data_IF_804021329357
#
_entry.id   IF_804021329357
#
_cell.length_a   1.000
_cell.length_b   1.000
_cell.length_c   1.000
_cell.angle_alpha   90.00
_cell.angle_beta   90.00
_cell.angle_gamma   90.00
#
_symmetry.space_group_name_H-M   'P 1'
#
loop_
_entity.id
_entity.type
_entity.pdbx_description
1 polymer ?
#
# COMPACT_ATOMS: atom_id res chain seq x y z
N UNK A 1 -1.63 12.20 16.37
CA UNK A 1 -1.07 11.11 15.37
C UNK A 1 -0.03 11.06 16.04
N UNK A 2 0.58 9.70 16.21
CA UNK A 2 1.73 8.59 17.14
C UNK A 2 2.91 8.25 15.92
N UNK A 3 1.88 7.56 14.95
CA UNK A 3 2.51 6.90 14.14
C UNK A 3 1.98 7.48 12.19
N UNK A 4 3.12 7.15 11.64
CA UNK A 4 2.47 7.30 9.85
C UNK A 4 2.91 6.04 9.19
N UNK A 5 2.24 5.53 8.63
CA UNK A 5 2.39 4.43 7.87
C UNK A 5 1.73 4.78 6.11
N UNK A 6 2.87 4.86 5.55
CA UNK A 6 2.82 5.35 4.50
C UNK A 6 3.31 4.54 3.51
N UNK A 7 2.12 4.02 2.21
CA UNK A 7 2.90 3.10 0.87
C UNK A 7 2.55 4.14 -0.65
N UNK A 8 3.42 3.62 -0.85
CA UNK A 8 3.61 4.16 -2.75
C UNK A 8 3.96 3.06 -3.43
N UNK A 9 3.52 3.26 -4.30
CA UNK A 9 4.60 1.87 -5.79
C UNK A 9 5.18 3.14 -6.84
N UNK A 10 4.34 4.10 -6.73
CA UNK A 10 4.78 5.51 -7.76
C UNK A 10 6.18 6.32 -7.63
N UNK A 11 6.78 5.65 -7.54
CA UNK A 11 8.85 6.45 -7.23
C UNK A 11 9.01 6.13 -5.99
N UNK A 12 10.10 6.47 -5.97
CA UNK A 12 11.28 6.52 -4.46
C UNK A 12 11.62 7.65 -4.52
N UNK A 13 11.97 8.62 -3.26
CA UNK A 13 13.22 9.43 -2.58
C UNK A 13 13.22 9.34 -1.28
N UNK A 14 14.39 10.12 -1.15
CA UNK A 14 15.18 10.63 0.24
C UNK A 14 15.56 12.02 0.41
N UNK A 15 14.65 12.53 1.40
CA UNK A 15 13.83 12.03 2.04
C UNK A 15 12.24 11.31 1.08
N UNK A 16 11.84 10.35 1.96
CA UNK A 16 10.35 9.86 1.37
C UNK A 16 9.11 10.24 1.90
N UNK A 17 8.13 9.72 0.61
CA UNK A 17 6.95 10.42 0.54
C UNK A 17 6.06 10.52 2.40
N UNK A 18 6.46 9.55 3.27
CA UNK A 18 6.41 9.75 4.58
C UNK A 18 6.81 10.88 5.23
N UNK A 19 7.98 11.58 4.82
CA UNK A 19 8.73 12.59 5.48
C UNK A 19 8.25 13.66 4.90
N UNK A 20 7.80 14.04 3.54
CA UNK A 20 6.90 15.23 2.59
C UNK A 20 5.65 15.43 3.52
N UNK A 21 4.61 13.92 3.68
CA UNK A 21 3.57 14.00 4.03
C UNK A 21 3.63 15.02 5.49
N UNK A 22 4.58 14.19 6.68
CA UNK A 22 5.16 14.67 8.03
C UNK A 22 5.07 15.92 8.05
N UNK A 23 5.59 16.89 7.20
CA UNK A 23 5.51 17.98 6.97
C UNK A 23 4.22 19.18 6.78
N UNK A 24 3.97 18.25 5.86
CA UNK A 24 2.55 18.95 4.91
C UNK A 24 1.56 19.30 6.13
N UNK A 25 1.11 18.14 6.67
CA UNK A 25 0.72 18.13 7.60
C UNK A 25 0.86 18.43 8.68
N UNK A 26 2.31 19.45 9.13
CA UNK A 26 2.17 19.55 10.80
C UNK A 26 2.35 18.74 11.78
N UNK A 27 2.82 17.92 11.27
CA UNK A 27 2.91 16.68 12.37
C UNK A 27 4.04 16.55 13.36
N UNK A 28 3.86 16.15 14.38
CA UNK A 28 5.14 16.49 15.66
C UNK A 28 6.17 15.67 14.38
N UNK A 29 7.83 16.60 15.35
CA UNK A 29 8.86 16.03 14.65
C UNK A 29 9.24 14.67 15.03
N UNK A 30 8.85 14.03 15.87
CA UNK A 30 8.87 13.23 16.63
C UNK A 30 7.89 11.47 16.40
N UNK A 31 6.96 12.04 15.27
CA UNK A 31 6.16 10.87 14.70
C UNK A 31 7.08 9.23 14.41
N UNK A 32 6.71 8.86 14.62
CA UNK A 32 7.05 7.24 14.27
C UNK A 32 6.93 7.40 13.08
N UNK A 33 7.44 6.73 12.43
CA UNK A 33 7.87 7.25 10.46
C UNK A 33 7.83 5.35 10.08
N UNK A 34 6.89 4.68 9.15
CA UNK A 34 7.09 3.49 8.43
C UNK A 34 6.76 3.62 6.73
N UNK A 35 7.81 3.79 5.90
CA UNK A 35 7.06 3.75 4.58
C UNK A 35 7.96 2.87 3.98
N UNK A 36 6.64 2.33 2.80
CA UNK A 36 6.83 1.20 2.37
C UNK A 36 6.66 1.54 0.49
N UNK A 37 8.01 1.21 0.40
CA UNK A 37 7.82 2.01 -1.32
C UNK A 37 7.62 -0.04 -2.14
N UNK A 38 7.23 0.41 -3.39
CA UNK A 38 7.36 -0.58 -4.26
C UNK A 38 6.90 -1.90 -3.67
N UNK A 39 5.87 -1.76 -2.99
CA UNK A 39 5.02 -3.14 -3.07
C UNK A 39 4.18 -3.91 -3.60
N UNK A 40 3.64 -2.68 -4.37
CA UNK A 40 2.29 -2.56 -5.24
C UNK A 40 0.66 -2.96 -4.72
N UNK A 41 0.04 -4.01 -5.69
CA UNK A 41 -1.37 -3.88 -4.90
C UNK A 41 -1.88 -3.94 -3.66
N UNK A 42 -1.15 -5.15 -3.14
CA UNK A 42 -1.47 -5.89 -1.92
C UNK A 42 -0.72 -4.89 -0.75
N UNK A 43 -0.36 -3.52 -0.90
CA UNK A 43 0.24 -2.76 -0.12
C UNK A 43 -0.82 -2.43 0.86
N UNK A 44 -2.51 -2.25 0.49
CA UNK A 44 -3.31 -2.33 1.04
C UNK A 44 -3.24 -2.89 2.75
N UNK A 45 -3.64 -4.13 2.41
CA UNK A 45 -3.75 -4.74 3.39
C UNK A 45 -2.65 -4.81 3.97
N UNK A 46 -1.15 -4.67 3.91
CA UNK A 46 0.15 -5.03 4.43
C UNK A 46 -0.11 -3.60 5.76
N UNK A 47 -0.05 -2.29 4.88
CA UNK A 47 -0.20 -1.06 5.54
C UNK A 47 -0.59 -1.23 6.86
N UNK A 48 -2.63 -1.88 6.85
CA UNK A 48 -2.97 -2.03 8.22
C UNK A 48 -2.72 -2.98 8.64
N UNK A 49 -2.36 -4.25 8.71
CA UNK A 49 -1.78 -5.09 9.44
C UNK A 49 -0.41 -4.52 9.93
N UNK A 50 0.43 -3.68 9.74
CA UNK A 50 1.42 -2.91 10.39
C UNK A 50 0.98 -1.66 11.45
N UNK A 51 -0.08 -1.17 10.82
CA UNK A 51 -0.89 -0.24 11.92
C UNK A 51 -1.97 -0.95 13.00
N UNK A 52 -1.98 -2.39 12.76
CA UNK A 52 -3.02 -3.03 14.12
C UNK A 52 -2.10 -3.13 14.96
N UNK A 53 -0.37 -4.13 14.56
CA UNK A 53 0.29 -3.90 15.24
C UNK A 53 1.11 -2.98 16.31
N UNK A 54 1.20 -1.84 15.52
CA UNK A 54 1.76 -0.26 16.01
C UNK A 54 0.49 0.26 16.90
N UNK A 55 -0.34 -0.30 16.66
CA UNK A 55 -1.79 0.54 17.28
C UNK A 55 -2.15 -0.39 18.94
N UNK A 56 -1.84 -1.71 18.68
CA UNK A 56 -2.15 -2.46 19.76
C UNK A 56 -0.86 -2.63 20.58
N UNK A 57 0.00 -2.72 20.18
CA UNK A 57 1.09 -2.76 20.97
C UNK A 57 1.54 -1.28 21.75
N UNK A 58 1.33 0.10 21.41
CA UNK A 58 1.51 1.20 22.27
C UNK A 58 0.50 1.70 22.49
N UNK A 59 0.35 1.84 24.09
CA UNK A 59 -0.88 2.28 24.31
C UNK A 59 -1.11 3.72 24.25
N UNK A 60 -2.49 4.41 23.52
CA UNK A 60 -2.90 5.47 23.50
C UNK A 60 -2.48 6.11 22.07
N UNK A 61 -1.81 5.19 21.38
CA UNK A 61 -1.16 5.46 19.58
C UNK A 61 -2.47 5.29 19.12
N UNK A 62 -2.35 6.14 17.86
CA UNK A 62 -3.11 6.38 16.96
C UNK A 62 -2.45 6.92 15.73
N UNK A 63 -2.34 5.70 14.62
CA UNK A 63 -1.45 5.82 13.55
C UNK A 63 -2.49 6.13 12.47
N UNK A 64 -1.79 6.78 11.15
CA UNK A 64 -2.35 7.67 10.59
C UNK A 64 -1.53 6.92 8.94
N UNK A 65 -2.47 5.73 8.66
CA UNK A 65 -2.45 4.87 7.54
C UNK A 65 -2.38 6.21 5.78
N UNK A 66 -1.59 5.93 5.33
CA UNK A 66 -1.92 6.44 4.07
C UNK A 66 -1.13 5.61 3.00
N UNK A 67 -2.18 5.13 1.66
CA UNK A 67 -1.79 4.88 0.88
C UNK A 67 -2.06 6.20 -0.70
N UNK A 68 -1.21 6.49 -1.61
CA UNK A 68 -0.71 7.09 -2.67
C UNK A 68 -0.24 6.45 -3.17
N UNK A 69 -1.12 6.56 -4.90
CA UNK A 69 -0.85 6.00 -6.16
C UNK A 69 -1.15 7.26 -7.68
N UNK A 70 0.17 7.23 -7.95
CA UNK A 70 0.11 7.80 -9.54
C UNK A 70 0.65 6.87 -9.97
N UNK A 71 0.03 6.98 -11.73
CA UNK A 71 0.25 6.38 -13.16
C UNK A 71 1.92 6.66 -13.40
N UNK A 72 2.18 8.36 -13.01
CA UNK A 72 3.36 8.61 -13.83
C UNK A 72 4.47 7.84 -14.27
N UNK A 73 5.07 6.72 -12.84
CA UNK A 73 5.85 5.73 -13.30
C UNK A 73 5.68 5.22 -14.22
N UNK A 74 4.46 4.36 -14.42
CA UNK A 74 3.40 3.27 -15.19
C UNK A 74 3.16 3.80 -16.48
N UNK A 75 2.98 4.83 -16.82
CA UNK A 75 2.38 5.45 -18.26
C UNK A 75 3.22 5.89 -19.63
N UNK A 76 3.02 4.65 -20.28
CA UNK A 76 4.04 4.62 -21.23
C UNK A 76 3.18 4.63 -23.08
N UNK A 77 3.50 4.83 -24.08
CA UNK A 77 3.25 4.47 -25.19
C UNK A 77 2.97 3.25 -25.56
N UNK A 78 1.67 2.05 -26.21
CA UNK A 78 1.64 1.28 -26.78
C UNK A 78 2.85 0.72 -27.61
N UNK A 79 2.70 -0.64 -27.42
CA UNK A 79 3.55 -1.71 -27.91
C UNK A 79 3.05 -3.09 -28.20
N UNK A 80 3.46 -3.19 -29.60
CA UNK A 80 2.37 -4.79 -29.82
C UNK A 80 3.29 -5.76 -29.53
N UNK A 81 4.58 -5.88 -28.75
CA UNK A 81 5.52 -6.56 -28.35
C UNK A 81 5.14 -6.82 -26.46
N UNK A 82 4.53 -5.90 -26.08
CA UNK A 82 4.67 -5.72 -24.64
C UNK A 82 2.44 -5.58 -24.55
N UNK A 83 2.02 -5.98 -24.95
CA UNK A 83 0.70 -6.45 -24.75
C UNK A 83 0.05 -6.42 -22.82
N UNK A 84 0.96 -7.17 -21.83
CA UNK A 84 0.52 -6.81 -20.58
C UNK A 84 0.55 -5.53 -19.81
N UNK A 85 1.50 -4.54 -20.74
CA UNK A 85 1.57 -3.20 -20.79
C UNK A 85 0.21 -2.17 -21.31
N UNK A 86 -0.45 -2.74 -22.09
CA UNK A 86 -2.01 -2.54 -22.52
C UNK A 86 -2.76 -2.35 -21.61
N UNK A 87 -3.03 -3.84 -20.96
CA UNK A 87 -3.72 -4.11 -19.29
C UNK A 87 -3.28 -3.03 -18.46
N UNK A 88 -2.29 -3.01 -18.37
CA UNK A 88 -1.87 -2.07 -16.83
C UNK A 88 -2.54 -0.33 -17.62
N UNK A 89 -2.03 0.06 -18.67
CA UNK A 89 -2.50 1.34 -18.79
C UNK A 89 -4.14 1.41 -19.07
N UNK A 90 -4.71 0.23 -19.06
CA UNK A 90 -6.56 0.06 -19.08
C UNK A 90 -6.93 0.61 -17.94
N UNK A 91 -6.23 -0.57 -16.82
CA UNK A 91 -6.40 -0.56 -15.60
C UNK A 91 -5.96 0.65 -14.63
N UNK A 92 -4.69 0.85 -14.86
CA UNK A 92 -4.17 2.02 -13.70
C UNK A 92 -4.72 3.22 -13.59
N UNK A 93 -5.05 3.67 -12.53
CA UNK A 93 -5.46 5.25 -12.03
C UNK A 93 -5.01 5.43 -11.34
N UNK A 94 -4.91 7.13 -11.11
CA UNK A 94 -4.74 7.81 -9.76
C UNK A 94 -5.57 7.52 -8.44
N UNK A 95 -5.03 7.90 -7.55
CA UNK A 95 -5.72 7.82 -6.41
C UNK A 95 -5.14 7.71 -4.36
N UNK A 96 -5.52 8.32 -3.20
CA UNK A 96 -4.86 8.22 -2.50
C UNK A 96 -6.43 8.09 -1.39
N UNK A 97 -5.79 7.22 -0.14
CA UNK A 97 -6.52 7.09 1.06
C UNK A 97 -5.76 7.02 2.47
N UNK A 98 -6.46 7.47 3.33
CA UNK A 98 -5.94 7.58 4.44
C UNK A 98 -7.03 6.88 5.78
N UNK A 99 -6.32 6.26 6.60
CA UNK A 99 -6.95 5.65 7.79
C UNK A 99 -6.47 6.40 8.91
N UNK A 100 -7.71 6.12 10.16
CA UNK A 100 -6.81 6.65 11.48
C UNK A 100 -6.80 5.28 12.13
N UNK A 101 -5.73 4.78 12.80
CA UNK A 101 -6.26 3.37 13.29
C UNK A 101 -5.51 3.58 14.72
N UNK A 102 -6.08 2.89 15.68
CA UNK A 102 -6.02 2.86 16.89
C UNK A 102 -6.68 1.90 17.75
N UNK A 103 -6.08 2.02 18.97
CA UNK A 103 -6.52 0.89 20.02
C UNK A 103 -7.60 1.48 21.08
N UNK A 104 -8.38 1.11 22.19
CA UNK A 104 -8.53 2.09 22.80
C UNK A 104 -9.23 3.04 22.37
N UNK A 105 -10.65 3.35 21.88
CA UNK A 105 -11.01 4.08 21.56
C UNK A 105 -11.66 5.28 22.29
N UNK A 106 -11.61 6.48 22.58
CA UNK A 106 -11.52 7.91 23.66
C UNK A 106 -12.86 7.97 23.20
N UNK A 107 -14.12 7.79 23.63
CA UNK A 107 -15.32 7.96 23.11
C UNK A 107 -15.80 9.56 23.79
N UNK A 108 -15.32 10.15 24.78
CA UNK A 108 -15.01 11.15 25.31
C UNK A 108 -14.29 12.04 24.37
N UNK A 109 -13.49 11.97 24.01
CA UNK A 109 -12.53 12.76 22.68
C UNK A 109 -13.69 12.80 21.22
N UNK A 110 -14.69 12.34 21.23
CA UNK A 110 -15.54 11.94 20.41
C UNK A 110 -14.84 10.75 18.89
N UNK A 111 -13.95 9.75 19.26
CA UNK A 111 -13.70 8.33 18.60
C UNK A 111 -15.06 7.83 18.19
N UNK A 112 -14.85 7.96 17.13
CA UNK A 112 -16.64 6.36 16.95
C UNK A 112 -15.95 5.47 16.06
N UNK A 113 -15.54 4.12 16.09
CA UNK A 113 -14.99 2.92 15.88
C UNK A 113 -15.65 2.95 14.56
N UNK A 114 -15.45 2.93 13.16
CA UNK A 114 -16.16 2.12 12.27
C UNK A 114 -16.08 0.79 11.82
N UNK A 115 -14.75 0.52 12.28
CA UNK A 115 -14.34 -0.93 11.92
C UNK A 115 -13.29 -1.78 12.81
N UNK A 116 -13.19 -2.90 13.17
CA UNK A 116 -12.00 -3.78 13.96
C UNK A 116 -11.51 -4.42 12.94
N UNK A 117 -10.06 -4.25 13.54
CA UNK A 117 -9.28 -5.80 12.91
C UNK A 117 -9.38 -6.70 13.77
N UNK A 118 -9.71 -7.79 13.43
CA UNK A 118 -9.67 -8.77 14.59
C UNK A 118 -8.49 -9.73 14.11
N UNK A 119 -7.92 -9.86 12.96
CA UNK A 119 -6.98 -10.23 12.39
C UNK A 119 -6.50 -9.46 11.36
N UNK A 120 -5.03 -9.99 10.84
CA UNK A 120 -4.88 -10.13 9.63
C UNK A 120 -3.16 -10.72 9.19
N UNK A 121 -3.36 -11.51 8.04
CA UNK A 121 -2.52 -12.43 7.44
C UNK A 121 -2.39 -12.20 6.04
N UNK A 122 -1.12 -12.93 5.61
CA UNK A 122 -0.46 -13.21 4.29
C UNK A 122 0.42 -14.36 3.92
N UNK A 123 -0.11 -14.49 2.89
CA UNK A 123 0.62 -15.74 2.25
C UNK A 123 0.67 -15.74 0.95
N UNK A 124 2.01 -16.77 0.34
CA UNK A 124 2.31 -16.65 -0.89
C UNK A 124 1.54 -18.21 -1.30
N UNK A 125 1.62 -17.85 -2.78
CA UNK A 125 0.51 -18.98 -3.10
C UNK A 125 1.51 -20.25 -4.09
N UNK A 126 1.32 -21.48 -3.68
CA UNK A 126 2.14 -22.18 -4.77
C UNK A 126 1.53 -22.22 -5.89
N UNK A 127 2.98 -22.44 -6.41
CA UNK A 127 3.57 -22.58 -8.18
C UNK A 127 3.10 -21.26 -8.43
N UNK A 128 3.03 -19.72 -7.84
CA UNK A 128 2.59 -18.90 -8.38
C UNK A 128 3.90 -17.60 -8.79
N UNK A 129 5.47 -18.36 -9.06
CA UNK A 129 6.67 -17.86 -9.06
C UNK A 129 6.48 -16.58 -10.92
N UNK A 130 6.66 -15.25 -10.50
CA UNK A 130 6.70 -15.20 -12.19
C UNK A 130 5.68 -14.08 -12.11
N UNK A 131 4.26 -14.47 -11.55
CA UNK A 131 2.72 -14.93 -12.21
C UNK A 131 2.90 -13.17 -12.58
N UNK A 132 3.23 -12.02 -11.72
CA UNK A 132 3.38 -11.14 -11.83
C UNK A 132 4.63 -10.26 -11.48
N UNK A 133 5.29 -10.08 -12.19
CA UNK A 133 6.57 -9.15 -12.08
C UNK A 133 6.77 -7.78 -12.40
N UNK A 134 7.26 -6.66 -11.43
CA UNK A 134 7.50 -5.29 -11.79
C UNK A 134 8.93 -4.89 -11.36
N UNK A 135 9.65 -4.07 -12.70
CA UNK A 135 10.63 -3.90 -12.37
C UNK A 135 10.82 -2.16 -12.82
N UNK A 136 11.45 -1.38 -11.82
CA UNK A 136 11.73 -0.56 -12.10
C UNK A 136 13.47 -0.03 -12.76
N UNK A 137 13.25 0.52 -14.20
CA UNK A 137 14.06 0.37 -15.07
C UNK A 137 14.29 2.15 -15.52
N UNK A 138 14.95 2.48 -16.46
CA UNK A 138 15.32 3.68 -16.78
C UNK A 138 14.13 4.23 -17.70
N UNK A 139 13.11 3.49 -17.99
CA UNK A 139 11.78 4.01 -18.83
C UNK A 139 10.97 3.44 -18.11
N UNK A 140 11.02 3.95 -16.31
CA UNK A 140 9.83 3.91 -15.24
C UNK A 140 9.74 2.44 -15.01
N UNK A 141 8.61 2.25 -14.35
CA UNK A 141 7.96 0.91 -14.00
C UNK A 141 7.05 0.40 -14.95
N UNK A 142 7.97 -0.90 -15.21
CA UNK A 142 7.66 -1.92 -16.23
C UNK A 142 7.26 -3.21 -15.32
N UNK A 143 5.63 -3.87 -15.79
CA UNK A 143 5.04 -4.76 -15.32
C UNK A 143 4.97 -6.15 -16.37
N UNK A 144 5.28 -7.36 -16.15
CA UNK A 144 4.68 -8.40 -17.09
C UNK A 144 4.25 -9.35 -16.37
N UNK A 145 3.06 -9.90 -16.61
CA UNK A 145 2.07 -10.96 -16.41
C UNK A 145 2.26 -12.35 -17.19
N UNK A 146 2.70 -13.21 -16.48
CA UNK A 146 3.45 -14.37 -16.96
C UNK A 146 2.40 -15.54 -17.04
N UNK A 147 1.18 -15.39 -15.83
CA UNK A 147 0.53 -16.63 -15.46
C UNK A 147 -1.16 -15.95 -15.69
N UNK A 148 -1.93 -16.87 -15.54
CA UNK A 148 -3.48 -16.26 -14.91
C UNK A 148 -3.56 -16.53 -13.79
N UNK A 149 -3.16 -14.84 -13.44
CA UNK A 149 -3.27 -14.83 -11.79
C UNK A 149 -4.83 -15.04 -11.39
N UNK A 150 -5.97 -14.29 -12.32
CA UNK A 150 -7.43 -14.50 -11.58
C UNK A 150 -7.15 -16.22 -11.57
N UNK A 151 -7.07 -17.08 -12.26
CA UNK A 151 -6.91 -18.26 -11.99
C UNK A 151 -6.22 -19.05 -10.90
N UNK A 152 -5.19 -18.42 -10.74
CA UNK A 152 -3.97 -18.62 -9.23
C UNK A 152 -4.93 -18.47 -7.95
N UNK A 153 -5.27 -17.35 -7.78
CA UNK A 153 -5.88 -16.57 -6.88
C UNK A 153 -7.17 -17.75 -6.17
N UNK A 154 -8.12 -17.31 -7.74
CA UNK A 154 -9.03 -18.26 -7.05
C UNK A 154 -9.51 -20.07 -6.87
N UNK A 155 -8.42 -19.93 -7.31
CA UNK A 155 -7.81 -21.85 -6.63
C UNK A 155 -7.14 -22.01 -4.70
N UNK A 156 -6.83 -20.83 -4.52
CA UNK A 156 -6.28 -20.92 -3.30
C UNK A 156 -6.90 -20.15 -2.46
N UNK A 157 -8.09 -19.70 -2.56
CA UNK A 157 -8.98 -18.84 -1.96
C UNK A 157 -10.03 -20.01 -1.13
N UNK A 158 -9.48 -19.56 0.26
CA UNK A 158 -10.40 -20.85 0.85
C UNK A 158 -11.68 -20.42 1.03
N UNK A 159 -12.93 -21.27 0.97
CA UNK A 159 -14.47 -20.95 0.82
C UNK A 159 -15.18 -20.85 2.59
#
# INVERSE_FOLDING_TARGET
ITHVVFCTTSGVDMPGADYQLTKLLGLRPSVKRLMMYQQGCFAGGTVLRIAKDLAENNRGARVLVVCSEITAVTFRGPSDTHLDSLVGQALFSDGAAALIVGSDPDTSAGEKPIFEMVSAAQTILPDSDGAIDGHLREVGLTFHLLKDVPGLISKNIVK
#
